data_IF_079945537466
#
_entry.id   IF_079945537466
#
_cell.length_a   1.000
_cell.length_b   1.000
_cell.length_c   1.000
_cell.angle_alpha   90.00
_cell.angle_beta   90.00
_cell.angle_gamma   90.00
#
_symmetry.space_group_name_H-M   'P 1'
#
loop_
_entity.id
_entity.type
_entity.pdbx_description
1 polymer ?
#
# COMPACT_ATOMS: atom_id res chain seq x y z
N UNK A 1 19.27 14.21 -2.79
CA UNK A 1 17.75 13.47 -2.94
C UNK A 1 17.46 12.40 -2.40
N UNK A 2 16.44 11.45 -1.33
CA UNK A 2 16.42 10.17 -1.17
C UNK A 2 15.49 9.39 -1.98
N UNK A 3 15.74 8.53 -2.44
CA UNK A 3 14.87 7.76 -3.18
C UNK A 3 14.29 6.26 -2.68
N UNK A 4 12.94 5.64 -2.60
CA UNK A 4 12.74 4.61 -1.93
C UNK A 4 11.65 4.16 -3.24
N UNK A 5 12.20 2.96 -3.23
CA UNK A 5 11.94 1.58 -3.68
C UNK A 5 11.12 0.57 -3.44
N UNK A 6 9.95 0.30 -3.56
CA UNK A 6 9.15 -0.47 -2.33
C UNK A 6 8.17 -1.64 -2.84
N UNK A 7 7.78 -2.71 -2.57
CA UNK A 7 6.83 -3.25 -2.86
C UNK A 7 6.26 -4.16 -1.66
N UNK A 8 4.92 -4.28 -1.83
CA UNK A 8 4.05 -5.08 -0.91
C UNK A 8 3.62 -6.05 -0.60
N UNK A 9 3.80 -6.77 0.07
CA UNK A 9 3.00 -8.65 0.07
C UNK A 9 1.95 -8.79 0.94
N UNK A 10 0.57 -9.51 0.22
CA UNK A 10 -0.21 -9.11 1.44
C UNK A 10 -0.97 -10.58 1.38
N UNK A 11 -1.98 -10.93 2.22
CA UNK A 11 -2.63 -12.14 2.30
C UNK A 11 -3.88 -11.35 2.93
N UNK A 12 -5.42 -12.01 2.78
CA UNK A 12 -6.79 -12.07 3.02
C UNK A 12 -6.77 -11.54 4.47
N UNK A 13 -7.52 -10.78 4.38
CA UNK A 13 -7.82 -10.26 5.97
C UNK A 13 -9.40 -11.16 6.48
N UNK A 14 -9.06 -12.24 6.81
CA UNK A 14 -10.15 -13.14 7.27
C UNK A 14 -10.54 -12.78 8.40
N UNK A 15 -10.23 -11.93 9.44
CA UNK A 15 -10.76 -11.47 10.80
C UNK A 15 -12.14 -10.20 9.91
N UNK A 16 -11.30 -9.21 9.29
CA UNK A 16 -11.96 -8.61 8.29
C UNK A 16 -13.29 -8.72 7.84
N UNK A 17 -12.49 -9.70 6.91
CA UNK A 17 -13.58 -10.24 6.27
C UNK A 17 -15.26 -11.11 6.88
N UNK A 18 -14.70 -11.54 7.88
CA UNK A 18 -15.88 -11.93 9.07
C UNK A 18 -16.69 -10.83 9.07
N UNK A 19 -16.01 -10.08 10.24
CA UNK A 19 -16.70 -8.73 10.16
C UNK A 19 -17.82 -8.31 9.21
N UNK A 20 -17.39 -8.43 7.98
CA UNK A 20 -17.70 -7.28 6.85
C UNK A 20 -18.70 -8.14 6.17
N UNK A 21 -19.00 -9.53 6.43
CA UNK A 21 -19.81 -10.67 5.08
C UNK A 21 -20.27 -11.12 6.34
N UNK A 22 -20.08 -11.72 8.15
CA UNK A 22 -21.07 -11.98 8.45
C UNK A 22 -20.69 -13.97 8.21
N UNK A 23 -18.91 -14.11 8.24
CA UNK A 23 -18.75 -15.38 7.86
C UNK A 23 -18.10 -15.79 9.56
N UNK A 24 -18.72 -15.68 10.63
CA UNK A 24 -18.41 -15.98 12.02
C UNK A 24 -18.66 -17.62 11.93
N UNK A 25 -19.07 -18.47 11.24
CA UNK A 25 -19.64 -20.08 11.64
C UNK A 25 -18.62 -20.42 10.52
N UNK A 26 -17.56 -19.78 9.65
CA UNK A 26 -16.67 -20.48 9.06
C UNK A 26 -14.98 -20.59 9.74
N UNK A 27 -14.66 -21.98 9.33
CA UNK A 27 -12.85 -21.73 9.78
C UNK A 27 -12.12 -21.30 8.88
N UNK A 28 -10.57 -20.17 8.99
CA UNK A 28 -10.16 -19.62 8.27
C UNK A 28 -10.22 -20.06 6.95
N UNK A 29 -9.84 -21.20 6.45
CA UNK A 29 -9.81 -21.81 5.18
C UNK A 29 -11.02 -21.58 4.16
N UNK A 30 -12.22 -21.68 4.82
CA UNK A 30 -13.50 -21.44 4.58
C UNK A 30 -13.89 -20.17 4.24
N UNK A 31 -13.38 -19.82 5.34
CA UNK A 31 -13.34 -18.01 5.10
C UNK A 31 -12.88 -17.21 4.13
N UNK A 32 -11.59 -17.71 3.81
CA UNK A 32 -11.29 -17.62 2.88
C UNK A 32 -11.45 -17.71 1.51
N UNK A 33 -11.65 -19.14 1.20
CA UNK A 33 -12.36 -19.30 -0.13
C UNK A 33 -13.89 -18.36 -0.39
N UNK A 34 -14.67 -18.10 0.63
CA UNK A 34 -15.76 -17.84 0.63
C UNK A 34 -15.55 -16.17 0.75
N UNK A 35 -14.63 -15.32 1.02
CA UNK A 35 -14.34 -14.44 0.42
C UNK A 35 -13.79 -14.04 -1.23
N UNK A 36 -13.16 -14.99 -1.76
CA UNK A 36 -12.75 -15.22 -2.99
C UNK A 36 -14.18 -14.96 -4.25
N UNK A 37 -14.93 -16.17 -3.53
CA UNK A 37 -15.80 -16.54 -4.09
C UNK A 37 -16.93 -15.29 -3.87
N UNK A 38 -17.54 -14.61 -3.11
CA UNK A 38 -18.39 -13.15 -2.82
C UNK A 38 -17.18 -12.27 -3.79
N UNK A 39 -16.25 -11.69 -3.99
CA UNK A 39 -15.62 -10.97 -4.76
C UNK A 39 -15.58 -11.04 -6.39
N UNK A 40 -15.65 -12.28 -6.81
CA UNK A 40 -16.20 -13.30 -7.74
C UNK A 40 -17.77 -12.38 -8.62
N UNK A 41 -18.63 -12.84 -7.50
CA UNK A 41 -19.69 -12.64 -7.70
C UNK A 41 -19.95 -10.87 -7.83
N UNK A 42 -19.56 -9.86 -7.21
CA UNK A 42 -19.15 -8.46 -6.76
C UNK A 42 -18.78 -8.09 -8.24
N UNK A 43 -17.78 -8.45 -8.83
CA UNK A 43 -17.02 -8.10 -10.02
C UNK A 43 -17.10 -8.67 -11.26
N UNK A 44 -18.26 -9.69 -11.14
CA UNK A 44 -18.39 -10.73 -12.45
C UNK A 44 -17.02 -11.43 -12.71
N UNK A 45 -16.46 -11.80 -12.19
CA UNK A 45 -15.44 -12.65 -12.51
C UNK A 45 -13.96 -12.67 -11.95
N UNK A 46 -13.64 -11.18 -11.42
CA UNK A 46 -12.38 -11.46 -10.98
C UNK A 46 -12.38 -11.68 -9.47
N UNK A 47 -11.62 -12.24 -8.64
CA UNK A 47 -11.24 -12.63 -7.03
C UNK A 47 -10.44 -12.14 -6.56
N UNK A 48 -10.12 -10.87 -6.85
CA UNK A 48 -9.02 -9.78 -6.43
C UNK A 48 -9.69 -9.29 -5.48
N UNK A 49 -9.34 -9.40 -4.18
CA UNK A 49 -9.83 -8.72 -3.23
C UNK A 49 -9.87 -7.33 -2.80
N UNK A 50 -10.69 -6.78 -2.40
CA UNK A 50 -10.87 -5.23 -2.35
C UNK A 50 -9.38 -4.43 -1.20
N UNK A 51 -8.76 -3.58 -1.45
CA UNK A 51 -7.88 -3.21 -0.73
C UNK A 51 -7.90 -3.01 0.75
N UNK A 52 -9.10 -2.92 1.36
CA UNK A 52 -9.05 -2.69 2.74
C UNK A 52 -9.63 -4.36 3.05
N UNK A 53 -9.22 -4.82 2.45
CA UNK A 53 -9.31 -6.93 2.95
C UNK A 53 -7.88 -7.23 2.47
N UNK A 54 -7.10 -6.78 2.36
CA UNK A 54 -5.79 -7.11 2.10
C UNK A 54 -4.68 -6.56 2.90
N UNK A 55 -4.37 -7.60 3.91
CA UNK A 55 -3.49 -7.55 5.10
C UNK A 55 -2.05 -7.37 4.57
N UNK A 56 -1.24 -7.00 4.94
CA UNK A 56 -0.20 -6.24 4.79
C UNK A 56 0.74 -7.50 5.59
N UNK A 57 1.31 -8.50 4.77
CA UNK A 57 2.68 -9.19 5.61
C UNK A 57 3.83 -8.75 5.49
N UNK A 58 4.18 -8.49 4.39
CA UNK A 58 5.37 -7.64 4.48
C UNK A 58 6.13 -6.43 3.20
N UNK A 59 6.76 -5.45 3.51
CA UNK A 59 7.02 -5.00 2.64
C UNK A 59 8.51 -5.11 2.53
N UNK A 60 8.83 -5.01 1.57
CA UNK A 60 10.52 -4.85 0.62
C UNK A 60 10.86 -3.75 0.13
N UNK A 61 12.36 -3.16 0.72
CA UNK A 61 12.28 -1.43 0.36
C UNK A 61 13.61 -1.58 -0.05
N UNK A 62 14.12 -0.50 -0.87
CA UNK A 62 14.99 -0.30 -1.18
C UNK A 62 15.08 1.04 -1.29
N UNK A 63 16.34 1.77 -0.14
CA UNK A 63 16.34 3.33 0.21
C UNK A 63 18.18 3.25 -0.85
N UNK A 64 17.66 4.78 -1.55
CA UNK A 64 19.05 5.61 -2.56
C UNK A 64 18.80 6.57 -2.10
N UNK A 65 19.97 6.86 -1.08
CA UNK A 65 20.66 8.14 -0.19
C UNK A 65 21.88 8.37 -0.82
N UNK A 66 22.41 9.60 -0.42
CA UNK A 66 23.90 10.04 -0.52
C UNK A 66 25.03 9.06 -0.38
N UNK A 67 24.31 8.63 1.31
CA UNK A 67 25.44 7.21 1.21
C UNK A 67 25.37 6.12 1.36
N UNK A 68 24.85 5.77 0.16
CA UNK A 68 24.93 4.86 -0.49
C UNK A 68 22.94 4.12 -0.88
N UNK A 69 22.69 2.59 -1.50
CA UNK A 69 22.19 2.27 -1.27
C UNK A 69 22.00 0.68 0.11
N UNK A 70 20.71 0.97 0.65
CA UNK A 70 20.03 -0.29 1.55
C UNK A 70 18.91 -0.50 1.21
N UNK A 71 18.95 -2.21 1.45
CA UNK A 71 18.11 -2.90 0.77
C UNK A 71 17.19 -3.83 2.75
N UNK A 72 16.21 -3.86 2.79
CA UNK A 72 15.70 -4.13 3.84
C UNK A 72 14.25 -5.15 3.98
N UNK A 73 13.44 -5.13 4.24
CA UNK A 73 12.30 -5.85 4.71
C UNK A 73 11.68 -5.48 6.11
N UNK A 74 10.17 -4.40 5.93
CA UNK A 74 9.88 -5.22 7.38
C UNK A 74 8.56 -6.34 7.18
N UNK A 75 8.26 -6.64 8.73
CA UNK A 75 7.51 -8.05 8.12
C UNK A 75 8.41 -9.38 9.19
N UNK A 76 8.55 -9.57 10.17
CA UNK A 76 9.38 -10.70 10.64
C UNK A 76 7.96 -11.52 11.28
N UNK A 77 8.00 -12.47 11.66
CA UNK A 77 6.90 -13.69 12.34
C UNK A 77 6.27 -12.74 13.32
N UNK A 78 7.12 -12.02 14.35
CA UNK A 78 6.96 -11.45 15.21
C UNK A 78 6.43 -9.83 15.49
N UNK A 79 6.33 -9.66 14.07
CA UNK A 79 5.51 -7.92 13.65
C UNK A 79 4.21 -8.23 13.41
N UNK A 80 3.50 -7.49 14.41
CA UNK A 80 1.70 -7.07 13.88
C UNK A 80 1.72 -6.32 12.14
N UNK A 81 1.04 -6.35 11.63
CA UNK A 81 0.47 -5.90 10.42
C UNK A 81 0.53 -4.26 10.70
N UNK A 82 -0.14 -3.71 12.34
CA UNK A 82 0.31 -2.14 12.37
C UNK A 82 1.30 -1.64 12.46
N UNK A 83 2.50 -2.76 13.53
CA UNK A 83 3.98 -2.29 13.53
C UNK A 83 4.66 -2.00 12.09
N UNK A 84 4.54 -2.96 10.92
CA UNK A 84 5.04 -3.20 9.52
C UNK A 84 4.52 -2.00 9.05
N UNK A 85 3.48 -1.31 9.08
CA UNK A 85 2.83 -0.48 8.68
C UNK A 85 3.55 1.15 9.28
N UNK A 86 3.17 0.67 10.59
CA UNK A 86 3.85 2.52 10.98
C UNK A 86 5.18 2.61 10.74
N UNK A 87 6.06 1.13 10.76
CA UNK A 87 7.75 1.33 10.62
C UNK A 87 7.83 2.17 8.92
N UNK A 88 6.99 1.52 8.07
CA UNK A 88 6.71 2.06 6.51
C UNK A 88 6.73 3.90 7.00
N UNK A 89 5.35 4.23 7.30
CA UNK A 89 5.09 5.32 7.10
C UNK A 89 5.88 6.60 8.17
N UNK A 90 6.26 5.86 9.16
CA UNK A 90 7.53 6.75 9.98
C UNK A 90 8.79 7.00 8.88
N UNK A 91 9.36 5.96 8.14
CA UNK A 91 10.25 5.71 7.47
C UNK A 91 10.02 7.15 6.56
N UNK A 92 9.33 7.41 5.85
CA UNK A 92 8.68 8.43 5.00
C UNK A 92 8.70 9.98 5.80
N UNK A 93 8.15 9.87 7.01
CA UNK A 93 7.93 10.97 7.51
C UNK A 93 9.22 11.18 7.69
N UNK A 94 10.33 10.27 8.45
CA UNK A 94 11.72 11.11 8.44
C UNK A 94 12.45 11.14 7.37
N UNK A 95 12.24 10.58 6.04
CA UNK A 95 13.43 10.66 5.06
C UNK A 95 12.97 11.61 4.00
N UNK A 96 11.54 11.69 3.73
CA UNK A 96 10.72 11.97 2.85
C UNK A 96 11.34 11.76 1.21
N UNK A 97 11.07 10.31 0.74
CA UNK A 97 11.97 10.32 -0.54
C UNK A 97 10.79 10.50 -1.30
N UNK A 98 11.50 10.62 -2.63
CA UNK A 98 10.94 10.06 -3.81
C UNK A 98 10.20 8.57 -3.50
N UNK A 99 9.03 8.32 -3.73
CA UNK A 99 8.70 6.85 -3.94
C UNK A 99 9.21 6.34 -5.34
N UNK A 100 8.99 5.02 -5.39
CA UNK A 100 9.12 4.16 -6.80
C UNK A 100 8.08 2.87 -6.36
N UNK A 101 7.33 2.91 -7.22
CA UNK A 101 6.92 1.08 -7.60
C UNK A 101 6.35 1.00 -8.61
N UNK A 102 5.60 -0.20 -9.03
CA UNK A 102 5.37 -0.62 -10.26
C UNK A 102 3.68 -0.86 -9.79
N UNK A 103 2.95 -0.37 -10.12
CA UNK A 103 1.78 -0.11 -9.95
C UNK A 103 1.15 0.17 -8.55
N UNK A 104 2.13 0.74 -7.77
CA UNK A 104 1.61 1.25 -6.46
C UNK A 104 0.84 2.17 -6.39
N UNK A 105 0.43 2.96 -7.25
CA UNK A 105 -0.95 3.92 -7.44
C UNK A 105 -2.08 3.09 -7.43
N UNK A 106 -1.40 1.60 -8.18
CA UNK A 106 -3.23 1.05 -8.05
C UNK A 106 -3.05 -0.51 -7.08
N UNK A 107 -2.66 -0.35 -6.39
CA UNK A 107 -2.42 -1.52 -5.57
C UNK A 107 -1.45 -1.16 -3.89
N UNK A 108 -0.29 -1.31 -4.09
CA UNK A 108 0.49 -0.78 -2.54
C UNK A 108 -0.14 0.60 -1.56
N UNK A 109 0.06 1.11 -2.35
CA UNK A 109 -0.81 3.03 -1.87
C UNK A 109 -2.01 2.43 -1.31
N UNK A 110 -3.04 2.60 -2.00
CA UNK A 110 -4.36 1.93 -1.62
C UNK A 110 -4.22 0.91 -0.65
N UNK A 111 -3.75 0.05 -0.38
CA UNK A 111 -3.71 -0.93 0.17
C UNK A 111 -3.13 -0.34 1.41
N UNK A 112 -1.98 0.13 1.34
CA UNK A 112 -1.18 0.89 2.37
C UNK A 112 -2.65 1.97 3.61
N UNK A 113 -3.34 2.44 2.55
CA UNK A 113 -3.95 3.89 2.92
C UNK A 113 -4.81 3.41 3.83
N UNK A 114 -5.54 2.22 3.38
CA UNK A 114 -6.87 1.42 3.87
C UNK A 114 -6.45 0.74 5.72
N UNK A 115 -4.90 0.35 5.26
CA UNK A 115 -4.72 -0.37 6.38
C UNK A 115 -4.23 0.70 7.05
N UNK A 116 -3.33 1.66 6.94
CA UNK A 116 -2.75 2.15 7.95
C UNK A 116 -4.48 3.48 8.85
N UNK A 117 -5.69 3.16 7.69
CA UNK A 117 -6.70 3.83 8.69
C UNK A 117 -7.03 2.81 9.43
N UNK A 118 -7.38 1.71 9.60
CA UNK A 118 -7.72 0.91 10.07
C UNK A 118 -7.11 0.62 11.86
N UNK A 119 -6.00 0.75 11.15
CA UNK A 119 -4.75 0.92 12.15
C UNK A 119 -4.90 1.92 13.07
N UNK A 120 -5.54 3.28 12.84
CA UNK A 120 -5.22 4.40 13.16
C UNK A 120 -3.56 5.16 12.88
N UNK A 121 -3.12 4.90 11.80
CA UNK A 121 -1.74 5.50 11.96
C UNK A 121 -1.85 6.95 11.03
N UNK A 122 -1.14 7.31 11.56
CA UNK A 122 -0.70 8.69 11.71
C UNK A 122 0.21 8.64 10.55
N UNK A 123 0.19 10.17 9.14
CA UNK A 123 1.61 10.28 8.50
C UNK A 123 1.22 11.51 8.12
N UNK A 124 1.35 12.70 8.67
CA UNK A 124 0.63 13.97 8.42
C UNK A 124 1.76 14.81 7.02
N UNK A 125 2.66 14.37 7.09
CA UNK A 125 3.69 14.73 5.73
C UNK A 125 3.42 13.91 4.81
N UNK A 126 3.09 12.84 4.92
CA UNK A 126 2.72 12.28 3.69
C UNK A 126 1.52 12.49 2.85
N UNK A 127 0.67 13.05 3.99
CA UNK A 127 -0.60 13.09 3.14
C UNK A 127 -1.18 14.99 3.28
N UNK A 128 0.08 15.55 3.71
CA UNK A 128 -0.30 16.84 3.43
C UNK A 128 -0.61 17.60 1.78
N UNK A 129 -1.12 17.87 1.90
CA UNK A 129 -1.76 18.51 0.37
C UNK A 129 -1.78 20.09 -0.13
N UNK A 130 -0.40 21.09 0.80
CA UNK A 130 -0.61 22.08 1.49
C UNK A 130 -0.50 23.18 2.38
N UNK A 131 -1.44 22.37 3.13
CA UNK A 131 -2.17 22.68 4.41
C UNK A 131 -1.36 23.21 5.59
N UNK A 132 0.22 22.77 5.63
CA UNK A 132 1.07 22.74 6.45
C UNK A 132 2.70 23.07 5.71
N UNK A 133 2.63 22.55 4.43
CA UNK A 133 3.57 22.92 3.71
C UNK A 133 3.42 23.38 1.98
N UNK A 134 2.87 24.42 1.92
CA UNK A 134 2.91 25.25 0.70
C UNK A 134 3.19 24.41 -0.52
N UNK A 135 4.37 24.08 -0.61
CA UNK A 135 5.17 23.21 -1.69
C UNK A 135 4.25 21.58 -1.95
N UNK A 136 3.65 21.10 -1.06
CA UNK A 136 2.98 19.90 -1.25
C UNK A 136 1.83 20.18 -1.88
N UNK A 137 1.26 21.75 -2.21
CA UNK A 137 0.24 21.65 -3.01
C UNK A 137 0.09 21.30 -4.34
N UNK A 138 2.26 21.36 -5.01
CA UNK A 138 2.23 21.41 -6.26
C UNK A 138 3.12 19.88 -6.48
N UNK A 139 3.40 19.17 -5.10
CA UNK A 139 4.26 18.49 -5.55
C UNK A 139 4.46 17.45 -4.05
N UNK A 140 3.29 16.56 -3.87
CA UNK A 140 2.58 15.25 -3.21
C UNK A 140 2.60 14.00 -3.23
N UNK A 141 2.74 12.92 -2.22
CA UNK A 141 2.55 11.99 -2.68
C UNK A 141 1.16 11.39 -3.50
N UNK A 142 -0.04 12.33 -3.14
CA UNK A 142 -0.85 11.66 -3.51
C UNK A 142 -1.60 11.88 -5.13
N UNK A 143 -0.53 12.71 -5.71
CA UNK A 143 -0.78 13.66 -7.21
C UNK A 143 -0.39 12.53 -8.07
N UNK A 144 -0.77 12.21 -9.00
CA UNK A 144 -0.88 10.60 -9.85
C UNK A 144 0.36 11.61 -11.12
N UNK A 145 0.48 12.69 -11.08
CA UNK A 145 1.76 13.51 -12.03
C UNK A 145 2.66 14.31 -11.04
N UNK A 146 2.73 14.62 -9.70
CA UNK A 146 3.97 14.80 -8.71
C UNK A 146 4.77 14.25 -8.67
N UNK A 147 6.20 14.29 -8.60
CA UNK A 147 7.12 13.48 -8.54
C UNK A 147 7.45 13.26 -7.29
N UNK A 148 6.82 13.29 -6.32
CA UNK A 148 6.99 12.26 -5.15
C UNK A 148 6.67 11.18 -5.57
N UNK A 149 5.83 10.80 -5.91
CA UNK A 149 6.07 9.31 -6.01
C UNK A 149 5.74 9.08 -7.89
N UNK A 150 6.59 8.12 -8.10
CA UNK A 150 6.75 7.46 -9.68
C UNK A 150 5.92 5.74 -9.51
N UNK A 151 5.16 5.88 -10.37
CA UNK A 151 4.83 4.59 -10.55
C UNK A 151 5.05 4.27 -11.72
N UNK A 152 6.12 3.70 -12.14
CA UNK A 152 6.79 2.76 -13.26
C UNK A 152 5.79 2.02 -14.35
N UNK A 153 4.72 1.57 -14.14
CA UNK A 153 3.79 0.85 -14.50
C UNK A 153 3.27 2.47 -15.82
N UNK A 154 2.93 3.28 -14.81
CA UNK A 154 1.77 4.54 -15.47
C UNK A 154 3.10 5.30 -15.91
N UNK A 155 4.20 5.45 -15.78
CA UNK A 155 5.45 6.15 -16.46
C UNK A 155 5.66 5.46 -17.78
N UNK A 156 6.21 4.60 -17.84
CA UNK A 156 6.45 3.67 -18.78
C UNK A 156 5.12 3.07 -20.12
N UNK A 157 4.01 3.33 -19.58
CA UNK A 157 2.82 3.65 -20.68
C UNK A 157 2.30 4.78 -20.95
N UNK A 158 3.06 5.42 -20.34
CA UNK A 158 3.22 7.45 -20.91
C UNK A 158 1.55 7.99 -20.26
N UNK A 159 1.24 7.35 -19.23
CA UNK A 159 0.09 7.40 -18.61
C UNK A 159 -1.28 7.23 -19.16
N UNK A 160 -1.23 6.31 -20.23
CA UNK A 160 -2.18 6.28 -20.83
C UNK A 160 -3.17 5.32 -20.38
N UNK A 161 -4.33 4.74 -20.38
CA UNK A 161 -4.90 4.12 -20.04
C UNK A 161 -4.23 2.72 -19.70
N UNK A 162 -4.04 1.62 -18.64
CA UNK A 162 -3.28 0.51 -18.79
C UNK A 162 -3.67 -0.17 -19.90
N UNK A 163 -2.68 -0.64 -20.53
CA UNK A 163 -2.47 -1.80 -21.09
C UNK A 163 -1.49 -2.85 -20.32
N UNK A 164 -1.93 -3.51 -19.17
CA UNK A 164 -1.10 -4.44 -18.25
C UNK A 164 -0.56 -5.46 -18.99
N UNK A 165 0.53 -5.54 -19.38
CA UNK A 165 1.36 -6.91 -19.85
C UNK A 165 2.38 -7.43 -18.19
#
# INVERSE_FOLDING_TARGET
MNTLVFDIETVPDIAGGRRLYGLDGLDDAAAGEALFKLRRQETGGSDFIRHSLQRVVCISAVLRSRDGVKVWTLGDESESEAQIIKRFFDGLEKTQPTLVSWNGSGFDLPVLHYRALIHGIQAPSYWDQGEHNRDAKFNNYLGRFHSRHTDLMDLLAGYQARAVQ
#
